data_IF_488998102309
#
_entry.id   IF_488998102309
#
_cell.length_a   1.000
_cell.length_b   1.000
_cell.length_c   1.000
_cell.angle_alpha   90.00
_cell.angle_beta   90.00
_cell.angle_gamma   90.00
#
_symmetry.space_group_name_H-M   'P 1'
#
loop_
_entity.id
_entity.type
_entity.pdbx_description
1 polymer ?
#
# COMPACT_ATOMS: atom_id res chain seq x y z
N UNK A 1 10.41 -27.54 -13.61
CA UNK A 1 10.55 -27.26 -12.81
C UNK A 1 11.27 -25.36 -12.66
N UNK A 2 10.73 -24.70 -13.14
CA UNK A 2 11.40 -23.42 -13.53
C UNK A 2 10.33 -22.05 -13.60
N UNK A 3 8.92 -22.45 -13.21
CA UNK A 3 8.17 -21.27 -13.38
C UNK A 3 7.94 -20.46 -11.52
N UNK A 4 7.66 -21.65 -10.95
CA UNK A 4 7.56 -21.42 -9.60
C UNK A 4 8.45 -20.79 -8.78
N UNK A 5 9.55 -20.95 -9.56
CA UNK A 5 10.98 -20.02 -8.50
C UNK A 5 11.08 -18.96 -9.44
N UNK A 6 10.20 -18.56 -10.32
CA UNK A 6 10.41 -17.17 -11.62
C UNK A 6 9.40 -16.34 -10.48
N UNK A 7 8.08 -16.95 -10.07
CA UNK A 7 7.41 -16.12 -9.39
C UNK A 7 7.41 -15.87 -8.14
N UNK A 8 8.12 -17.37 -7.38
CA UNK A 8 8.92 -16.60 -5.94
C UNK A 8 9.18 -15.29 -5.75
N UNK A 9 10.20 -15.34 -6.87
CA UNK A 9 11.36 -14.22 -7.06
C UNK A 9 10.32 -12.77 -7.05
N UNK A 10 9.44 -13.03 -7.97
CA UNK A 10 8.41 -11.95 -8.38
C UNK A 10 7.51 -11.42 -7.24
N UNK A 11 7.11 -12.14 -6.47
CA UNK A 11 7.00 -12.06 -5.00
C UNK A 11 7.60 -10.96 -3.75
N UNK A 12 8.59 -12.10 -3.55
CA UNK A 12 9.81 -11.26 -2.84
C UNK A 12 9.98 -9.79 -3.24
N UNK A 13 9.82 -9.70 -4.39
CA UNK A 13 10.33 -7.91 -5.00
C UNK A 13 8.87 -7.06 -4.92
N UNK A 14 8.29 -7.97 -5.06
CA UNK A 14 6.56 -7.29 -4.71
C UNK A 14 6.19 -6.86 -3.02
N UNK A 15 6.28 -7.61 -2.52
CA UNK A 15 6.06 -7.90 -0.76
C UNK A 15 7.34 -6.37 -0.68
N UNK A 16 8.64 -6.41 -1.12
CA UNK A 16 9.73 -5.46 -0.48
C UNK A 16 9.17 -4.30 -1.18
N UNK A 17 8.32 -4.33 -2.23
CA UNK A 17 7.86 -2.76 -2.88
C UNK A 17 6.79 -2.20 -2.06
N UNK A 18 6.22 -3.09 -1.64
CA UNK A 18 4.78 -2.65 -0.74
C UNK A 18 5.52 -2.37 0.55
N UNK A 19 5.97 -2.60 1.04
CA UNK A 19 6.90 -2.34 2.40
C UNK A 19 7.53 -0.82 2.60
N UNK A 20 8.21 -0.85 1.32
CA UNK A 20 8.55 0.11 1.03
C UNK A 20 7.87 1.26 0.67
N UNK A 21 6.43 1.10 -0.40
CA UNK A 21 5.79 1.57 -0.40
C UNK A 21 4.82 2.52 1.04
N UNK A 22 4.80 1.35 1.39
CA UNK A 22 4.38 1.77 2.99
C UNK A 22 4.38 2.88 4.17
N UNK A 23 6.21 2.47 3.99
CA UNK A 23 7.11 3.97 4.99
C UNK A 23 7.48 5.12 4.03
N UNK A 24 7.48 4.68 2.86
CA UNK A 24 6.94 6.27 2.11
C UNK A 24 5.38 7.05 2.06
N UNK A 25 4.91 6.14 2.42
CA UNK A 25 3.57 6.57 2.51
C UNK A 25 3.27 7.02 3.96
N UNK A 26 3.58 6.63 4.81
CA UNK A 26 3.33 7.08 6.01
C UNK A 26 4.31 8.36 6.41
N UNK A 27 5.92 8.38 5.72
CA UNK A 27 6.86 9.23 5.64
C UNK A 27 5.96 10.86 4.91
N UNK A 28 5.21 10.60 3.92
CA UNK A 28 4.75 11.65 3.32
C UNK A 28 3.54 12.11 3.98
N UNK A 29 3.29 11.13 4.70
CA UNK A 29 1.68 11.46 5.66
C UNK A 29 2.28 12.23 6.87
N UNK A 30 3.21 11.95 7.74
CA UNK A 30 3.95 12.73 8.66
C UNK A 30 4.14 13.98 8.22
N UNK A 31 4.62 14.35 6.63
CA UNK A 31 4.93 15.76 6.20
C UNK A 31 3.44 16.64 6.29
N UNK A 32 3.04 15.52 5.64
CA UNK A 32 1.27 16.73 5.42
C UNK A 32 0.61 17.37 6.81
N UNK A 33 0.77 16.38 8.23
CA UNK A 33 0.66 17.00 9.15
C UNK A 33 1.31 18.02 9.75
N UNK A 34 2.77 17.65 9.73
CA UNK A 34 3.56 18.98 10.10
C UNK A 34 3.37 20.34 9.02
N UNK A 35 3.48 19.91 8.18
CA UNK A 35 3.29 21.26 6.90
C UNK A 35 2.11 22.28 7.02
N UNK A 36 2.00 23.32 7.42
CA UNK A 36 1.56 24.61 7.31
C UNK A 36 1.54 25.13 5.53
N UNK A 37 2.23 25.00 4.91
CA UNK A 37 2.40 25.73 4.07
C UNK A 37 1.70 24.93 2.63
N UNK A 38 0.22 25.82 2.23
CA UNK A 38 -0.77 25.13 1.34
C UNK A 38 -0.33 24.38 0.24
N UNK A 39 0.52 25.09 -0.96
CA UNK A 39 1.28 25.15 -2.07
C UNK A 39 1.67 23.51 -1.54
N UNK A 40 3.01 23.14 -0.46
CA UNK A 40 3.18 21.88 -0.47
C UNK A 40 2.58 20.94 0.28
N UNK A 41 1.62 21.45 0.89
CA UNK A 41 1.02 20.33 1.44
C UNK A 41 -0.12 19.31 0.36
N UNK A 42 -0.69 20.65 -0.53
CA UNK A 42 -1.01 19.40 -1.54
C UNK A 42 -0.32 19.10 -2.87
N UNK A 43 0.87 19.39 -2.90
CA UNK A 43 2.14 18.26 -3.44
C UNK A 43 2.09 17.18 -2.93
N UNK A 44 2.33 17.14 -1.46
CA UNK A 44 2.03 15.62 -0.94
C UNK A 44 1.00 14.89 -0.81
N UNK A 45 -0.32 15.42 -0.26
CA UNK A 45 -1.43 14.53 -0.84
C UNK A 45 -1.93 14.38 -2.23
N UNK A 46 -0.85 14.86 -3.11
CA UNK A 46 -1.17 14.13 -4.56
C UNK A 46 0.16 13.51 -4.56
N UNK A 47 0.77 13.43 -4.58
CA UNK A 47 2.17 12.01 -4.20
C UNK A 47 1.64 11.32 -3.08
N UNK A 48 0.69 11.03 -1.82
CA UNK A 48 -0.05 10.41 -1.04
C UNK A 48 -0.95 9.43 -1.91
N UNK A 49 -1.74 9.94 -2.52
CA UNK A 49 -2.84 9.69 -3.55
C UNK A 49 -2.39 8.61 -4.67
N UNK A 50 -1.15 8.87 -5.18
CA UNK A 50 -0.51 8.28 -6.19
C UNK A 50 0.36 6.70 -5.86
N UNK A 51 0.81 7.13 -4.13
CA UNK A 51 1.55 5.99 -3.50
C UNK A 51 -0.08 5.01 -3.14
N UNK A 52 -0.66 5.72 -2.32
CA UNK A 52 -1.65 4.41 -2.48
C UNK A 52 -2.60 3.86 -3.32
N UNK A 53 -2.74 4.51 -4.35
CA UNK A 53 -2.83 3.71 -5.53
C UNK A 53 -1.99 2.75 -6.39
N UNK A 54 -1.33 2.76 -5.85
CA UNK A 54 0.48 2.03 -6.05
C UNK A 54 0.20 0.93 -5.52
N UNK A 55 -0.03 1.08 -4.12
CA UNK A 55 -0.38 -0.03 -3.27
C UNK A 55 -1.86 -0.73 -3.37
N UNK A 56 -2.48 0.07 -3.80
CA UNK A 56 -3.92 -1.24 -4.32
C UNK A 56 -3.47 -1.80 -5.65
N UNK A 57 -3.09 -1.20 -6.51
CA UNK A 57 -2.23 -2.82 -7.30
C UNK A 57 -1.43 -3.42 -7.12
N UNK A 58 -0.27 -3.68 -6.28
CA UNK A 58 0.47 -4.48 -5.54
C UNK A 58 -0.98 -5.55 -5.08
N UNK A 59 -1.57 -4.74 -4.00
CA UNK A 59 -2.82 -5.71 -2.96
C UNK A 59 -3.63 -6.60 -4.47
N UNK A 60 -3.76 -6.00 -5.25
CA UNK A 60 -4.67 -6.92 -6.68
C UNK A 60 -4.03 -8.12 -7.25
N UNK A 61 -2.37 -7.77 -7.29
CA UNK A 61 -1.47 -8.71 -8.21
C UNK A 61 -1.38 -9.87 -7.18
N UNK A 62 -1.62 -9.27 -5.67
CA UNK A 62 -0.99 -10.48 -4.47
C UNK A 62 -2.76 -11.00 -4.54
N UNK A 63 -3.20 -10.67 -4.52
CA UNK A 63 -4.60 -11.38 -4.61
C UNK A 63 -4.97 -12.22 -5.60
N UNK A 64 -4.17 -12.10 -6.99
CA UNK A 64 -4.09 -12.67 -8.08
C UNK A 64 -3.48 -13.64 -8.12
N UNK A 65 -2.24 -13.72 -7.57
CA UNK A 65 -1.34 -14.50 -7.00
C UNK A 65 -1.41 -15.44 -5.44
N UNK A 66 -2.60 -15.22 -4.64
CA UNK A 66 -3.26 -16.16 -3.64
C UNK A 66 -4.29 -16.86 -4.37
N UNK A 67 -4.70 -16.39 -5.31
CA UNK A 67 -6.06 -16.91 -5.83
C UNK A 67 -5.50 -18.37 -7.37
N UNK A 68 -4.38 -18.08 -7.37
CA UNK A 68 -3.15 -18.74 -8.59
C UNK A 68 -2.87 -19.86 -7.53
N UNK A 69 -3.50 -21.32 -8.62
CA UNK A 69 -3.25 -22.68 -8.25
C UNK A 69 -1.49 -22.91 -8.12
N UNK A 70 -0.73 -22.00 -8.53
CA UNK A 70 0.81 -22.51 -8.55
C UNK A 70 1.43 -22.07 -6.80
N UNK A 71 0.70 -21.01 -6.17
CA UNK A 71 0.98 -20.70 -4.27
C UNK A 71 0.61 -22.17 -3.82
N UNK A 72 -1.04 -22.68 -4.53
CA UNK A 72 -1.47 -23.40 -3.62
C UNK A 72 -0.28 -25.02 -3.30
N UNK A 73 0.29 -24.91 -3.92
CA UNK A 73 1.20 -26.92 -3.82
C UNK A 73 1.71 -26.63 -2.56
N UNK A 74 1.33 -27.50 -1.68
CA UNK A 74 1.87 -28.51 -0.67
C UNK A 74 2.89 -28.23 0.51
N UNK A 75 3.85 -27.54 0.18
CA UNK A 75 4.82 -27.61 1.79
C UNK A 75 5.60 -25.90 1.49
N UNK A 76 5.54 -25.04 0.64
CA UNK A 76 6.09 -24.10 0.50
C UNK A 76 5.53 -23.10 0.80
N UNK A 77 3.81 -23.37 0.73
CA UNK A 77 2.61 -22.62 -0.07
C UNK A 77 2.23 -21.57 1.69
N UNK A 78 2.95 -22.52 2.95
CA UNK A 78 1.87 -21.45 4.14
C UNK A 78 3.15 -20.20 4.63
N UNK A 79 4.12 -20.37 4.61
CA UNK A 79 5.00 -19.06 4.39
C UNK A 79 4.77 -18.10 3.76
N UNK A 80 4.45 -17.99 2.38
CA UNK A 80 4.66 -17.07 1.05
C UNK A 80 2.80 -16.36 1.24
N UNK A 81 2.07 -17.66 1.84
CA UNK A 81 0.47 -17.66 1.30
C UNK A 81 0.67 -16.56 2.94
N UNK A 82 0.96 -16.71 3.89
CA UNK A 82 1.16 -15.76 4.82
C UNK A 82 1.53 -14.57 4.85
N UNK A 83 2.96 -14.42 4.36
CA UNK A 83 3.48 -12.78 4.07
C UNK A 83 2.45 -11.76 2.74
N UNK A 84 1.94 -12.59 2.08
CA UNK A 84 0.76 -12.08 0.80
C UNK A 84 -0.11 -11.63 1.41
N UNK A 85 -1.10 -12.71 2.35
CA UNK A 85 -1.97 -12.09 3.34
C UNK A 85 -1.64 -10.72 4.28
N UNK A 86 -0.63 -10.90 4.60
CA UNK A 86 -0.27 -10.04 5.86
C UNK A 86 0.08 -8.59 4.70
N UNK A 87 0.61 -8.78 3.67
CA UNK A 87 1.61 -7.54 2.45
C UNK A 87 -0.61 -6.89 2.05
N UNK A 88 -1.22 -8.26 2.16
CA UNK A 88 -2.64 -7.57 1.56
C UNK A 88 -3.03 -7.05 2.48
N UNK A 89 -3.46 -7.12 4.07
CA UNK A 89 -3.89 -6.56 5.59
C UNK A 89 -3.33 -4.98 5.40
N UNK A 90 -2.18 -5.01 5.18
CA UNK A 90 -1.11 -3.93 5.91
C UNK A 90 -1.84 -2.28 4.72
N UNK A 91 -2.08 -2.76 2.93
CA UNK A 91 -2.30 -2.19 2.14
C UNK A 91 -3.79 -1.95 2.86
N UNK A 92 -4.36 -2.91 3.19
CA UNK A 92 -5.65 -2.60 3.04
C UNK A 92 -6.10 -1.23 4.26
N UNK A 93 -5.47 -1.43 5.86
CA UNK A 93 -5.30 -0.74 6.74
C UNK A 93 -4.98 0.54 6.47
N UNK A 94 -3.51 0.70 5.68
CA UNK A 94 -3.06 2.05 4.83
C UNK A 94 -4.47 2.75 3.87
N UNK A 95 -4.68 1.64 2.80
CA UNK A 95 -5.73 2.82 2.36
C UNK A 95 -7.23 3.45 2.60
N UNK A 96 -7.60 2.44 4.38
CA UNK A 96 -8.73 2.89 5.12
C UNK A 96 -8.13 4.15 5.44
N UNK A 97 -7.02 4.28 6.43
CA UNK A 97 -6.27 5.51 7.06
C UNK A 97 -6.39 6.64 5.99
N UNK A 98 -5.84 6.13 4.82
CA UNK A 98 -6.12 7.57 3.77
C UNK A 98 -7.42 7.88 3.64
N UNK A 99 -8.49 7.00 3.44
CA UNK A 99 -9.91 7.81 3.47
C UNK A 99 -10.46 8.63 4.30
N UNK A 100 -10.29 7.91 5.52
CA UNK A 100 -10.92 7.96 6.98
C UNK A 100 -10.02 9.86 7.25
N UNK A 101 -8.45 9.98 7.26
CA UNK A 101 -8.03 11.17 7.10
C UNK A 101 -8.21 11.83 5.92
N UNK A 102 -8.35 11.44 4.79
CA UNK A 102 -8.96 12.03 2.94
C UNK A 102 -10.20 12.64 3.16
N UNK A 103 -11.01 12.33 4.50
CA UNK A 103 -12.47 12.97 4.49
C UNK A 103 -12.18 14.05 5.79
N UNK A 104 -11.23 13.95 6.71
CA UNK A 104 -10.88 14.62 7.84
C UNK A 104 -10.64 15.81 7.51
N UNK A 105 -9.56 16.05 6.70
CA UNK A 105 -8.42 16.80 6.82
C UNK A 105 -8.92 17.93 5.70
N UNK A 106 -10.06 17.38 4.78
CA UNK A 106 -10.41 17.90 3.76
C UNK A 106 -11.85 18.68 4.33
N UNK A 107 -12.23 18.37 5.63
CA UNK A 107 -13.50 18.37 6.33
C UNK A 107 -12.83 19.99 7.01
N UNK A 108 -11.50 20.21 8.17
CA UNK A 108 -10.90 20.64 8.87
C UNK A 108 -10.20 21.86 7.99
N UNK A 109 -9.98 21.77 6.82
CA UNK A 109 -9.32 22.22 5.84
C UNK A 109 -10.27 23.30 5.09
N UNK A 110 -11.56 22.65 5.04
CA UNK A 110 -12.73 23.60 4.68
C UNK A 110 -13.43 24.62 6.38
N UNK A 111 -13.14 23.98 7.32
CA UNK A 111 -13.34 24.94 8.78
C UNK A 111 -12.28 26.11 8.78
N UNK A 112 -11.12 26.11 8.24
CA UNK A 112 -10.34 27.41 8.73
C UNK A 112 -10.42 28.01 7.75
N UNK A 113 -11.33 28.35 6.73
CA UNK A 113 -11.44 29.01 5.90
C UNK A 113 -12.82 29.81 5.58
N UNK A 114 -13.78 29.35 6.87
CA UNK A 114 -14.78 30.17 7.35
C UNK A 114 -14.51 31.41 8.82
#
# INVERSE_FOLDING_TARGET
MGANRKLQGEIDRVLKKVQDGVEVFNSIWNKVYDIENVNQKEKFEADLKKEIKKLQRYRDQIKTWIQSSEIKDKKVSTSYEQALMDSRKVIERETERFKVCGKETKRKALSKKA
#
